data_IF_404698245434
#
_entry.id   IF_404698245434
#
_cell.length_a   1.000
_cell.length_b   1.000
_cell.length_c   1.000
_cell.angle_alpha   90.00
_cell.angle_beta   90.00
_cell.angle_gamma   90.00
#
_symmetry.space_group_name_H-M   'P 1'
#
loop_
_entity.id
_entity.type
_entity.pdbx_description
1 polymer ?
#
# COMPACT_ATOMS: atom_id res chain seq x y z
N UNK A 1 35.96 -8.12 14.11
CA UNK A 1 35.44 -7.31 12.78
C UNK A 1 33.66 -7.49 13.37
N UNK A 2 33.08 -6.86 14.05
CA UNK A 2 31.50 -7.32 13.71
C UNK A 2 30.96 -6.58 12.29
N UNK A 3 30.78 -7.25 11.40
CA UNK A 3 30.25 -6.72 10.47
C UNK A 3 29.14 -7.07 9.91
N UNK A 4 28.08 -6.48 10.05
CA UNK A 4 26.33 -6.44 9.79
C UNK A 4 26.19 -7.31 10.95
N UNK A 5 25.33 -7.09 11.83
CA UNK A 5 24.37 -7.40 12.66
C UNK A 5 22.78 -7.97 12.02
N UNK A 6 23.14 -9.25 11.15
CA UNK A 6 21.59 -9.59 10.57
C UNK A 6 21.86 -10.78 11.00
N UNK A 7 20.57 -11.23 11.92
CA UNK A 7 20.40 -12.27 12.58
C UNK A 7 19.38 -13.28 11.45
N UNK A 8 20.28 -14.44 11.36
CA UNK A 8 19.46 -15.80 10.26
C UNK A 8 18.56 -16.09 10.91
N UNK A 9 17.30 -15.63 12.07
CA UNK A 9 16.47 -16.49 12.46
C UNK A 9 15.30 -16.43 11.85
N UNK A 10 14.99 -17.27 10.90
CA UNK A 10 14.12 -17.59 10.05
C UNK A 10 12.61 -16.88 10.31
N UNK A 11 12.09 -15.68 11.00
CA UNK A 11 10.92 -14.93 11.48
C UNK A 11 11.10 -13.43 11.92
N UNK A 12 12.25 -13.18 11.71
CA UNK A 12 12.26 -11.69 12.01
C UNK A 12 12.58 -11.03 10.53
N UNK A 13 11.82 -9.90 10.34
CA UNK A 13 12.05 -8.85 9.38
C UNK A 13 13.10 -7.82 10.00
N UNK A 14 13.75 -7.74 8.83
CA UNK A 14 15.26 -7.28 8.83
C UNK A 14 14.69 -5.28 9.34
N UNK A 15 15.08 -5.57 10.65
CA UNK A 15 14.85 -3.64 11.32
C UNK A 15 15.66 -2.28 10.79
N UNK A 16 17.20 -3.11 10.12
CA UNK A 16 18.10 -2.36 9.13
C UNK A 16 18.42 -2.71 8.09
N UNK A 17 18.71 -2.16 7.07
CA UNK A 17 19.17 -2.13 5.60
C UNK A 17 20.38 -1.09 5.47
N UNK A 18 21.30 -1.61 4.83
CA UNK A 18 22.51 -1.10 4.69
C UNK A 18 22.36 0.44 3.64
N UNK A 19 23.28 1.57 4.07
CA UNK A 19 22.99 2.87 3.54
C UNK A 19 23.39 2.25 1.98
N UNK A 20 22.35 4.16 1.34
CA UNK A 20 22.54 3.65 0.01
C UNK A 20 24.26 3.55 -0.51
N UNK A 21 24.15 2.58 -1.70
CA UNK A 21 25.72 2.52 -2.14
C UNK A 21 25.38 1.65 -3.68
N UNK A 22 26.80 1.90 -4.45
CA UNK A 22 26.21 1.26 -5.69
C UNK A 22 26.53 -0.28 -5.58
N UNK A 23 26.87 -0.71 -4.42
CA UNK A 23 26.99 -2.62 -3.97
C UNK A 23 25.52 -2.35 -3.65
N UNK A 24 24.83 -1.65 -2.46
CA UNK A 24 23.73 -2.01 -2.59
C UNK A 24 22.42 -2.12 -3.96
N UNK A 25 22.70 -0.96 -4.54
CA UNK A 25 21.71 -0.40 -5.87
C UNK A 25 22.45 -1.88 -6.95
N UNK A 26 23.76 -2.88 -6.92
CA UNK A 26 23.79 -3.66 -7.62
C UNK A 26 22.64 -4.87 -7.13
N UNK A 27 22.73 -4.85 -6.21
CA UNK A 27 22.00 -5.87 -5.16
C UNK A 27 20.58 -6.31 -5.51
N UNK A 28 19.99 -4.98 -5.49
CA UNK A 28 18.84 -4.59 -5.75
C UNK A 28 18.60 -5.18 -6.90
N UNK A 29 19.29 -4.45 -8.31
CA UNK A 29 18.98 -4.76 -9.31
C UNK A 29 18.76 -6.51 -9.98
N UNK A 30 19.77 -7.27 -9.35
CA UNK A 30 19.32 -8.73 -9.22
C UNK A 30 18.17 -9.32 -8.71
N UNK A 31 17.65 -8.46 -8.11
CA UNK A 31 16.12 -8.87 -7.14
C UNK A 31 16.37 -8.79 -5.46
N UNK A 32 15.31 -8.61 -5.33
CA UNK A 32 15.14 -8.75 -3.46
C UNK A 32 14.28 -9.75 -3.65
N UNK A 33 14.79 -10.62 -2.64
CA UNK A 33 13.95 -11.53 -2.21
C UNK A 33 12.40 -11.52 -1.96
N UNK A 34 11.02 -12.25 -2.33
CA UNK A 34 9.80 -11.88 -2.62
C UNK A 34 9.60 -11.21 -0.64
N UNK A 35 9.62 -12.37 0.27
CA UNK A 35 9.87 -11.53 1.80
C UNK A 35 10.19 -10.80 2.43
N UNK A 36 11.16 -9.89 1.07
CA UNK A 36 12.05 -8.89 2.12
C UNK A 36 11.46 -7.68 1.44
N UNK A 37 10.72 -7.38 0.28
CA UNK A 37 10.36 -6.42 -1.08
C UNK A 37 9.89 -5.64 0.19
N UNK A 38 8.96 -6.07 0.53
CA UNK A 38 7.98 -4.53 1.57
C UNK A 38 8.71 -4.51 2.21
N UNK A 39 9.33 -4.63 3.38
CA UNK A 39 10.40 -4.12 4.27
C UNK A 39 11.18 -3.23 4.21
N UNK A 40 11.89 -3.78 2.66
CA UNK A 40 12.70 -3.29 1.99
C UNK A 40 12.40 -2.02 1.25
N UNK A 41 11.26 -2.05 0.64
CA UNK A 41 10.76 -1.00 0.11
C UNK A 41 10.49 0.29 1.18
N UNK A 42 9.64 -0.17 2.22
CA UNK A 42 8.91 0.47 3.14
C UNK A 42 10.31 1.41 3.81
N UNK A 43 11.47 0.54 3.78
CA UNK A 43 12.76 1.42 4.73
C UNK A 43 13.28 2.08 3.66
N UNK A 44 13.35 1.98 2.35
CA UNK A 44 13.57 2.62 1.44
C UNK A 44 13.51 3.89 1.55
N UNK A 45 11.88 4.00 1.44
CA UNK A 45 11.04 4.79 1.34
C UNK A 45 10.73 6.16 2.04
N UNK A 46 11.52 5.67 3.66
CA UNK A 46 11.63 6.17 4.77
C UNK A 46 10.49 5.74 5.37
N UNK A 47 9.67 4.96 5.10
CA UNK A 47 8.71 4.44 5.87
C UNK A 47 8.67 4.40 7.41
N UNK A 48 9.93 4.36 8.27
CA UNK A 48 10.25 3.95 9.64
C UNK A 48 10.35 6.08 10.04
N UNK A 49 10.30 6.72 9.71
CA UNK A 49 10.70 8.12 9.86
C UNK A 49 8.84 8.63 9.47
N UNK A 50 8.08 8.56 8.80
CA UNK A 50 6.47 8.72 8.79
C UNK A 50 6.17 8.12 9.81
N UNK A 51 6.28 6.45 10.16
CA UNK A 51 6.03 6.05 11.43
C UNK A 51 6.30 6.91 12.91
N UNK A 52 7.86 7.05 12.92
CA UNK A 52 8.02 7.79 14.40
C UNK A 52 7.26 9.59 14.63
N UNK A 53 7.33 10.03 13.11
CA UNK A 53 7.15 11.42 13.09
C UNK A 53 5.04 11.57 13.52
N UNK A 54 4.57 9.84 13.35
CA UNK A 54 2.92 9.99 13.82
C UNK A 54 2.31 8.80 13.98
N UNK A 55 2.76 8.81 15.26
CA UNK A 55 2.84 7.77 16.16
C UNK A 55 1.15 7.66 16.51
N UNK A 56 0.38 6.41 16.34
CA UNK A 56 -1.13 6.37 16.48
C UNK A 56 -1.93 7.47 15.73
N UNK A 57 -1.64 8.32 14.59
CA UNK A 57 -2.68 8.73 13.43
C UNK A 57 -3.33 7.85 12.70
N UNK A 58 -2.30 6.15 12.30
CA UNK A 58 -3.91 5.58 11.50
C UNK A 58 -4.40 5.07 12.66
N UNK A 59 -4.19 4.96 13.25
CA UNK A 59 -5.20 4.10 14.58
C UNK A 59 -6.43 5.11 14.79
N UNK A 60 -6.31 6.38 14.95
CA UNK A 60 -7.09 7.23 15.37
C UNK A 60 -8.19 8.13 13.59
N UNK A 61 -7.22 7.66 12.56
CA UNK A 61 -8.27 7.82 11.27
C UNK A 61 -8.98 6.69 11.46
N UNK A 62 -8.92 5.34 11.79
CA UNK A 62 -9.54 4.24 11.29
C UNK A 62 -10.71 4.61 11.95
N UNK A 63 -10.53 4.98 13.69
CA UNK A 63 -12.07 5.45 14.28
C UNK A 63 -13.12 6.25 13.71
N UNK A 64 -12.13 7.09 12.85
CA UNK A 64 -12.99 8.51 12.32
C UNK A 64 -13.85 8.54 11.31
N UNK A 65 -12.90 7.01 10.46
CA UNK A 65 -13.38 6.88 9.10
C UNK A 65 -14.36 5.56 8.87
N UNK A 66 -14.39 4.62 10.03
CA UNK A 66 -15.03 3.11 10.23
C UNK A 66 -16.71 3.79 9.92
N UNK A 67 -17.26 4.74 10.14
CA UNK A 67 -18.99 5.08 9.96
C UNK A 67 -18.99 6.56 9.05
N UNK A 68 -18.08 6.73 8.40
CA UNK A 68 -17.86 8.03 7.60
C UNK A 68 -18.72 7.32 5.45
N UNK A 69 -19.52 7.91 5.47
CA UNK A 69 -20.07 8.05 4.14
C UNK A 69 -19.95 9.26 3.44
N UNK A 70 -19.59 9.42 2.56
CA UNK A 70 -19.19 10.38 1.98
C UNK A 70 -18.47 9.87 0.42
N UNK A 71 -18.92 11.10 -1.51
CA UNK A 71 -18.50 10.38 -2.29
C UNK A 71 -17.18 9.29 -2.56
N UNK A 72 -15.92 9.79 -1.90
CA UNK A 72 -14.96 9.20 -1.78
C UNK A 72 -15.46 7.41 -1.24
N UNK A 73 -16.53 7.25 -0.16
CA UNK A 73 -16.57 6.27 0.42
C UNK A 73 -17.21 5.10 -0.71
N UNK A 74 -18.09 5.78 -0.99
CA UNK A 74 -18.85 5.09 -2.19
C UNK A 74 -18.00 4.54 -3.48
N UNK A 75 -17.46 5.53 -4.07
CA UNK A 75 -16.46 5.21 -4.98
C UNK A 75 -15.70 4.40 -4.62
N UNK A 76 -14.62 4.15 -3.31
CA UNK A 76 -13.88 3.00 -2.87
C UNK A 76 -14.88 2.05 -2.82
N UNK A 77 -16.39 1.78 -2.13
CA UNK A 77 -17.25 0.31 -2.38
C UNK A 77 -17.14 -0.06 -3.82
N UNK A 78 -17.66 0.72 -4.23
CA UNK A 78 -17.89 0.15 -6.00
C UNK A 78 -16.42 -0.43 -6.15
N UNK A 79 -15.31 0.21 -6.05
CA UNK A 79 -13.72 -0.35 -6.89
C UNK A 79 -13.45 -1.33 -5.79
N UNK A 80 -14.05 -1.53 -4.79
CA UNK A 80 -13.15 -2.59 -4.22
C UNK A 80 -13.76 -4.21 -4.39
N UNK A 81 -15.02 -4.38 -5.16
CA UNK A 81 -15.80 -5.49 -6.05
C UNK A 81 -14.93 -5.67 -6.84
N UNK A 82 -14.38 -4.68 -7.53
CA UNK A 82 -13.45 -5.20 -9.18
C UNK A 82 -11.81 -5.25 -8.95
N UNK A 83 -11.35 -5.18 -7.63
CA UNK A 83 -10.32 -4.60 -7.12
C UNK A 83 -9.85 -6.24 -7.39
N UNK A 84 -9.21 -6.77 -7.42
CA UNK A 84 -8.49 -8.30 -8.05
C UNK A 84 -9.03 -9.21 -7.88
N UNK A 85 -10.70 -9.41 -8.45
CA UNK A 85 -11.36 -10.40 -8.27
C UNK A 85 -10.93 -12.17 -8.56
N UNK A 86 -9.70 -12.08 -9.40
CA UNK A 86 -9.26 -13.27 -9.33
C UNK A 86 -7.91 -13.49 -8.52
N UNK A 87 -7.53 -13.08 -6.98
CA UNK A 87 -6.93 -12.97 -6.61
C UNK A 87 -7.46 -13.84 -5.21
N UNK A 88 -6.38 -15.35 -5.44
CA UNK A 88 -6.84 -15.90 -3.93
C UNK A 88 -6.84 -15.43 -2.68
N UNK A 89 -5.51 -14.59 -2.50
CA UNK A 89 -5.69 -13.21 -1.05
C UNK A 89 -7.05 -12.66 -1.22
N UNK A 90 -7.57 -12.20 -2.31
CA UNK A 90 -9.17 -11.61 -1.83
C UNK A 90 -10.31 -12.23 -2.62
N UNK A 91 -10.17 -13.65 -3.00
CA UNK A 91 -11.10 -14.57 -3.42
C UNK A 91 -11.39 -15.42 -1.80
N UNK A 92 -11.11 -15.31 -0.66
CA UNK A 92 -11.25 -16.14 0.99
C UNK A 92 -12.80 -15.60 1.38
N UNK A 93 -13.54 -15.95 0.38
CA UNK A 93 -15.15 -15.27 0.15
C UNK A 93 -16.23 -16.71 0.84
N UNK A 94 -16.02 -18.01 1.32
CA UNK A 94 -16.67 -19.15 1.48
C UNK A 94 -16.22 -20.05 2.61
N UNK A 95 -16.84 -18.97 3.73
CA UNK A 95 -16.92 -20.56 4.80
C UNK A 95 -18.50 -20.66 4.97
N UNK A 96 -18.86 -22.05 4.82
CA UNK A 96 -20.18 -22.63 5.30
C UNK A 96 -20.00 -22.37 6.98
N UNK A 97 -21.50 -21.64 7.24
CA UNK A 97 -22.04 -21.38 8.61
C UNK A 97 -21.89 -22.97 8.97
N UNK A 98 -21.30 -23.45 10.24
CA UNK A 98 -21.41 -24.06 10.82
C UNK A 98 -22.65 -25.05 11.03
N UNK A 99 -23.52 -24.19 11.30
CA UNK A 99 -24.78 -24.35 12.13
C UNK A 99 -26.00 -24.56 10.89
N UNK A 100 -25.78 -23.72 9.48
CA UNK A 100 -26.86 -23.91 8.92
C UNK A 100 -26.61 -24.12 6.95
N UNK A 101 -25.41 -24.61 7.00
CA UNK A 101 -24.73 -25.46 5.73
C UNK A 101 -24.77 -24.43 4.67
N UNK A 102 -25.08 -22.99 5.06
CA UNK A 102 -25.42 -22.01 3.81
C UNK A 102 -24.09 -21.22 3.62
N UNK A 103 -23.41 -20.77 2.13
CA UNK A 103 -22.51 -19.87 2.00
C UNK A 103 -22.67 -18.72 2.81
N UNK A 104 -21.77 -18.32 3.59
CA UNK A 104 -21.84 -17.15 4.27
C UNK A 104 -20.79 -16.06 3.67
N UNK A 105 -21.18 -15.01 2.58
CA UNK A 105 -20.78 -14.29 1.86
C UNK A 105 -19.30 -12.92 2.93
N UNK A 106 -18.44 -13.53 3.72
CA UNK A 106 -17.53 -13.57 4.08
C UNK A 106 -17.05 -12.43 3.44
N UNK A 107 -17.02 -11.20 3.38
CA UNK A 107 -15.52 -10.47 2.77
C UNK A 107 -14.13 -10.71 2.95
N UNK A 108 -13.34 -11.23 2.23
CA UNK A 108 -11.98 -11.88 2.41
C UNK A 108 -11.65 -10.29 3.61
N UNK A 109 -11.06 -10.56 5.07
CA UNK A 109 -10.13 -9.87 5.72
C UNK A 109 -9.12 -8.98 4.47
N UNK A 110 -8.46 -9.16 3.72
CA UNK A 110 -7.54 -8.46 2.58
C UNK A 110 -8.55 -7.06 2.23
N UNK A 111 -9.99 -7.21 1.85
CA UNK A 111 -10.68 -6.23 1.60
C UNK A 111 -11.06 -5.72 2.58
N UNK A 112 -11.32 -5.78 3.91
CA UNK A 112 -11.81 -5.25 4.65
C UNK A 112 -10.21 -4.49 5.05
N UNK A 113 -9.41 -4.81 4.95
CA UNK A 113 -8.35 -3.84 5.43
C UNK A 113 -7.67 -2.81 4.14
N UNK A 114 -8.25 -3.23 2.59
CA UNK A 114 -8.05 -2.32 1.71
C UNK A 114 -8.99 -1.34 1.92
N UNK A 115 -10.49 -1.72 2.29
CA UNK A 115 -11.28 -0.28 2.67
C UNK A 115 -10.54 0.67 3.79
N UNK A 116 -9.94 0.33 4.76
CA UNK A 116 -10.24 0.44 5.40
C UNK A 116 -8.87 1.51 5.26
N UNK A 117 -7.60 0.88 4.61
CA UNK A 117 -6.81 2.24 4.54
C UNK A 117 -6.90 3.08 3.17
N UNK A 118 -7.85 3.14 2.29
CA UNK A 118 -8.63 4.22 1.24
C UNK A 118 -9.31 4.71 1.91
N UNK A 119 -10.05 4.53 2.93
CA UNK A 119 -10.92 5.76 3.35
C UNK A 119 -10.12 6.48 4.29
N UNK A 120 -8.84 5.55 4.96
CA UNK A 120 -8.20 7.00 6.07
C UNK A 120 -7.27 7.84 5.56
N UNK A 121 -6.89 6.94 3.90
CA UNK A 121 -5.49 7.49 2.74
C UNK A 121 -6.86 9.33 2.54
N UNK A 122 -7.97 8.93 1.92
CA UNK A 122 -9.30 9.48 1.27
C UNK A 122 -9.25 11.07 2.70
N UNK A 123 -9.12 10.37 3.74
CA UNK A 123 -9.77 11.66 5.00
C UNK A 123 -8.26 12.53 5.23
N UNK A 124 -6.88 12.08 5.14
CA UNK A 124 -5.52 11.99 5.35
C UNK A 124 -5.19 13.25 5.05
N UNK A 125 -5.54 12.97 3.09
CA UNK A 125 -5.49 13.68 2.44
C UNK A 125 -6.52 14.01 0.92
N UNK A 126 -7.11 14.75 1.99
CA UNK A 126 -8.14 15.94 1.56
C UNK A 126 -8.37 15.99 0.07
N UNK A 127 -6.92 16.64 0.06
CA UNK A 127 -7.23 17.43 -1.62
C UNK A 127 -6.89 16.46 -2.70
N UNK A 128 -6.11 15.12 -2.26
CA UNK A 128 -6.20 14.14 -3.28
C UNK A 128 -7.95 13.32 -3.73
N UNK A 129 -8.27 13.45 -2.38
CA UNK A 129 -9.78 12.45 -2.08
C UNK A 129 -8.93 11.24 -2.08
N UNK A 130 -9.99 10.50 -2.89
CA UNK A 130 -10.01 9.09 -3.87
C UNK A 130 -10.09 8.83 -5.24
N UNK A 131 -9.35 8.17 -5.83
CA UNK A 131 -9.09 8.18 -7.07
C UNK A 131 -8.76 6.78 -7.38
N UNK A 132 -9.59 6.25 -8.66
CA UNK A 132 -9.59 4.62 -8.77
C UNK A 132 -8.40 4.19 -8.86
N UNK A 133 -7.76 4.35 -9.34
CA UNK A 133 -5.78 4.18 -9.68
C UNK A 133 -5.44 3.51 -8.05
N UNK A 134 -6.43 4.78 -6.95
CA UNK A 134 -5.47 3.97 -5.52
C UNK A 134 -5.87 3.00 -5.31
N UNK A 135 -6.88 2.12 -5.25
CA UNK A 135 -7.08 0.72 -4.86
C UNK A 135 -6.20 -0.20 -5.31
N UNK A 136 -5.72 -0.35 -6.31
CA UNK A 136 -5.12 -1.01 -7.45
C UNK A 136 -3.20 -1.30 -6.48
N UNK A 137 -2.78 0.35 -6.36
CA UNK A 137 -1.60 0.39 -5.69
C UNK A 137 -1.95 0.07 -4.61
N UNK A 138 -2.85 -0.02 -3.56
CA UNK A 138 -3.29 -0.24 -2.50
C UNK A 138 -3.28 -1.46 -2.33
N UNK A 139 -3.76 -2.35 -3.02
CA UNK A 139 -4.05 -3.72 -2.88
C UNK A 139 -2.65 -4.52 -3.14
N UNK A 140 -2.02 -4.07 -3.92
CA UNK A 140 -0.77 -4.67 -4.23
C UNK A 140 0.55 -4.25 -3.26
N UNK A 141 0.33 -2.77 -2.20
CA UNK A 141 0.90 -2.57 -1.18
C UNK A 141 0.73 -4.03 0.39
N UNK A 142 -0.69 -4.12 -0.11
CA UNK A 142 -1.01 -4.87 1.19
C UNK A 142 -0.81 -6.35 1.03
N UNK A 143 -0.22 -6.80 0.08
CA UNK A 143 0.32 -7.94 -0.40
C UNK A 143 2.07 -8.36 0.60
N UNK A 144 2.18 -7.43 0.57
CA UNK A 144 3.49 -7.03 1.18
C UNK A 144 4.05 -6.41 2.27
N UNK A 145 3.28 -5.77 2.71
CA UNK A 145 2.86 -4.42 3.87
C UNK A 145 1.79 -4.97 4.77
N UNK A 146 1.73 -4.80 6.15
CA UNK A 146 1.24 -4.81 7.05
C UNK A 146 -0.08 -3.27 6.90
N UNK A 147 -1.15 -3.37 7.71
CA UNK A 147 -1.60 -2.54 7.26
C UNK A 147 -1.85 -1.22 7.59
N UNK A 148 -1.25 -0.86 8.47
CA UNK A 148 -0.43 0.40 8.39
C UNK A 148 1.07 0.64 8.32
N UNK A 149 1.38 0.28 7.73
CA UNK A 149 2.81 0.24 6.84
C UNK A 149 2.31 0.51 5.30
N UNK A 150 1.09 -0.01 4.69
CA UNK A 150 0.76 -0.11 3.82
C UNK A 150 0.00 1.57 3.42
N UNK A 151 -0.81 2.04 4.44
CA UNK A 151 -1.19 3.34 4.56
C UNK A 151 -0.10 4.36 4.30
N UNK A 152 0.67 4.55 5.17
CA UNK A 152 2.19 5.16 4.78
C UNK A 152 2.90 5.11 3.72
N UNK A 153 3.12 3.89 3.41
CA UNK A 153 3.69 3.46 1.93
C UNK A 153 2.83 4.29 0.44
N UNK A 154 1.14 4.57 0.65
CA UNK A 154 0.83 4.92 -0.11
C UNK A 154 0.64 6.50 0.04
N UNK A 155 0.79 7.02 1.30
CA UNK A 155 0.92 8.83 1.55
C UNK A 155 2.30 8.94 0.69
N UNK A 156 3.52 8.10 1.42
CA UNK A 156 4.62 8.13 0.56
C UNK A 156 5.15 8.10 -0.87
N UNK A 157 3.79 7.16 -1.51
CA UNK A 157 3.45 7.35 -3.25
C UNK A 157 3.26 8.49 -3.40
N UNK A 158 2.07 9.08 -2.78
CA UNK A 158 0.65 9.81 -3.40
C UNK A 158 2.08 11.34 -3.57
N UNK A 159 2.89 11.33 -2.34
CA UNK A 159 3.26 12.83 -2.25
C UNK A 159 4.80 12.49 -2.64
N UNK A 160 5.61 11.51 -3.25
CA UNK A 160 6.95 11.88 -3.55
C UNK A 160 6.96 11.50 -4.84
N UNK A 161 6.18 10.25 -5.65
CA UNK A 161 6.14 9.95 -6.64
C UNK A 161 5.18 10.35 -7.66
N UNK A 162 3.97 11.04 -6.95
CA UNK A 162 2.82 11.31 -8.38
C UNK A 162 2.78 12.85 -7.80
N UNK A 163 3.78 13.71 -7.65
CA UNK A 163 3.30 15.68 -7.21
C UNK A 163 2.62 15.99 -8.40
N UNK A 164 1.39 16.17 -8.23
CA UNK A 164 0.39 17.11 -9.79
C UNK A 164 -0.40 15.72 -10.58
N UNK A 165 -0.24 14.70 -10.55
CA UNK A 165 -0.91 13.88 -10.98
C UNK A 165 -2.36 13.41 -10.68
N UNK A 166 -2.11 13.91 -9.44
CA UNK A 166 -3.59 13.80 -8.84
C UNK A 166 -4.71 15.24 -8.32
N UNK A 167 -3.49 15.94 -8.38
CA UNK A 167 -4.33 17.61 -8.36
C UNK A 167 -4.85 17.44 -9.02
N UNK A 168 -6.31 18.21 -9.43
CA UNK A 168 -7.58 18.19 -10.29
C UNK A 168 -7.14 19.25 -11.74
N UNK A 169 -5.85 19.49 -12.14
CA UNK A 169 -4.59 19.55 -12.95
C UNK A 169 -4.00 18.45 -13.39
N UNK A 170 -4.49 17.50 -14.73
CA UNK A 170 -3.44 16.83 -15.38
C UNK A 170 -2.34 17.07 -15.87
N UNK A 171 -1.47 17.97 -14.90
CA UNK A 171 0.00 18.68 -15.71
C UNK A 171 0.96 18.08 -15.78
N UNK A 172 1.17 16.60 -15.01
CA UNK A 172 1.94 15.75 -14.49
C UNK A 172 1.50 14.72 -15.45
N UNK A 173 0.64 14.84 -16.24
CA UNK A 173 0.66 13.30 -16.98
C UNK A 173 1.33 13.59 -18.68
N UNK A 174 1.15 14.53 -19.03
CA UNK A 174 1.92 15.30 -20.16
C UNK A 174 3.15 14.71 -20.48
N UNK A 175 4.01 15.06 -18.95
CA UNK A 175 5.18 15.37 -19.20
C UNK A 175 6.02 13.64 -19.13
N UNK A 176 5.13 12.63 -18.37
CA UNK A 176 5.78 11.04 -18.28
C UNK A 176 5.18 10.53 -19.50
N UNK A 177 4.57 11.37 -20.50
CA UNK A 177 4.10 10.54 -21.85
C UNK A 177 5.19 11.26 -22.79
N UNK A 178 5.72 12.22 -22.78
CA UNK A 178 7.33 12.69 -23.35
C UNK A 178 8.17 12.06 -23.25
N UNK A 179 8.28 11.40 -22.17
CA UNK A 179 9.77 10.84 -21.94
C UNK A 179 9.54 9.33 -22.13
N UNK A 180 8.43 8.48 -22.47
CA UNK A 180 8.19 7.33 -23.00
C UNK A 180 8.30 7.58 -24.11
N UNK A 181 7.44 8.46 -25.00
CA UNK A 181 8.01 9.01 -26.34
C UNK A 181 9.75 9.07 -26.92
N UNK A 182 10.48 9.60 -26.04
CA UNK A 182 11.44 9.98 -26.33
C UNK A 182 12.68 8.80 -26.14
N UNK A 183 12.18 7.50 -25.25
CA UNK A 183 12.98 6.22 -25.12
C UNK A 183 12.07 5.37 -26.00
N UNK A 184 11.62 5.40 -26.91
CA UNK A 184 10.80 4.23 -27.59
C UNK A 184 11.12 4.15 -28.75
N UNK A 185 12.09 3.11 -28.95
CA UNK A 185 12.42 2.13 -30.03
C UNK A 185 12.99 3.21 -31.73
#
# INVERSE_FOLDING_TARGET
>A
MAKSGLTTSNNISPTRYPARSEELKRYVRKGIPAEWRGNAWFFFAKGPDKLRENPGVYDHLVEQTMDMVNENTEAIEKDLHRTFPENIHFNDIVKNDPISGKPIEQESALLQTLRRVLKCFARYKPSIGYCQSLNFITGLLLIFLDEEKAFWMLVIITERLLPGIHDMNLEGVNVHQGVLLLFGL
#
